data_IF_840103195501
#
_entry.id   IF_840103195501
#
_cell.length_a   1.000
_cell.length_b   1.000
_cell.length_c   1.000
_cell.angle_alpha   90.00
_cell.angle_beta   90.00
_cell.angle_gamma   90.00
#
_symmetry.space_group_name_H-M   'P 1'
#
loop_
_entity.id
_entity.type
_entity.pdbx_description
1 polymer ?
#
# COMPACT_ATOMS: atom_id res chain seq x y z
N UNK A 1 -27.38 -18.33 -2.57
CA UNK A 1 -27.08 -17.39 -3.05
C UNK A 1 -25.75 -16.05 -2.61
N UNK A 2 -26.95 -15.91 -1.11
CA UNK A 2 -25.50 -14.78 -0.25
C UNK A 2 -24.09 -15.40 0.08
N UNK A 3 -24.34 -16.88 0.39
CA UNK A 3 -22.79 -17.28 0.65
C UNK A 3 -21.52 -17.23 -0.38
N UNK A 4 -22.18 -17.35 -1.81
CA UNK A 4 -21.49 -17.58 -3.09
C UNK A 4 -21.30 -16.09 -3.20
N UNK A 5 -22.09 -15.04 -2.82
CA UNK A 5 -21.45 -13.78 -3.37
C UNK A 5 -20.49 -13.26 -2.28
N UNK A 6 -20.25 -13.37 -0.91
CA UNK A 6 -19.41 -13.45 -0.31
C UNK A 6 -18.34 -13.97 -0.35
N UNK A 7 -18.12 -15.15 -0.95
CA UNK A 7 -17.24 -15.97 -1.30
C UNK A 7 -16.43 -14.96 -2.23
N UNK A 8 -17.16 -14.61 -3.18
CA UNK A 8 -16.56 -14.34 -4.72
C UNK A 8 -16.00 -13.21 -3.83
N UNK A 9 -16.91 -12.19 -3.35
CA UNK A 9 -16.40 -10.83 -2.67
C UNK A 9 -14.94 -10.87 -2.31
N UNK A 10 -14.41 -12.02 -1.19
CA UNK A 10 -13.81 -12.56 -0.78
C UNK A 10 -12.32 -12.53 -1.30
N UNK A 11 -12.77 -13.76 -2.34
CA UNK A 11 -11.62 -13.69 -3.69
C UNK A 11 -11.31 -12.82 -3.83
N UNK A 12 -11.67 -11.74 -4.44
CA UNK A 12 -12.02 -10.72 -5.49
C UNK A 12 -10.88 -9.86 -4.31
N UNK A 13 -11.43 -9.62 -3.05
CA UNK A 13 -10.81 -8.57 -2.21
C UNK A 13 -9.50 -9.19 -2.12
N UNK A 14 -8.77 -10.33 -2.09
CA UNK A 14 -7.87 -10.78 -1.56
C UNK A 14 -6.97 -11.03 -2.92
N UNK A 15 -7.14 -11.57 -4.33
CA UNK A 15 -7.05 -11.28 -5.22
C UNK A 15 -6.23 -9.79 -6.40
N UNK A 16 -7.04 -9.20 -5.54
CA UNK A 16 -6.80 -7.58 -6.28
C UNK A 16 -5.82 -6.50 -5.34
N UNK A 17 -5.51 -6.14 -5.96
CA UNK A 17 -4.39 -4.75 -5.54
C UNK A 17 -5.23 -3.37 -5.69
N UNK A 18 -5.11 -2.67 -4.32
CA UNK A 18 -5.55 -1.21 -4.49
C UNK A 18 -4.38 -0.63 -4.62
N UNK A 19 -4.62 0.97 -4.93
CA UNK A 19 -3.52 1.96 -4.49
C UNK A 19 -4.12 3.10 -3.89
N UNK A 20 -3.20 3.35 -2.54
CA UNK A 20 -4.04 4.05 -1.32
C UNK A 20 -3.03 5.47 -1.63
N UNK A 21 -2.79 6.53 -1.84
CA UNK A 21 -2.59 7.74 -2.18
C UNK A 21 -2.46 8.66 -1.32
N UNK A 22 -1.12 9.10 -0.92
CA UNK A 22 -1.32 10.08 0.56
C UNK A 22 -0.62 11.36 0.04
N UNK A 23 -0.70 12.42 0.58
CA UNK A 23 0.17 13.70 0.38
C UNK A 23 0.75 13.83 1.46
N UNK A 24 1.46 14.36 1.98
CA UNK A 24 2.94 14.59 2.85
C UNK A 24 3.66 16.08 2.80
N UNK A 25 2.91 16.56 3.55
CA UNK A 25 3.30 18.24 3.46
C UNK A 25 4.34 18.57 4.75
N UNK A 26 5.27 19.00 4.59
CA UNK A 26 6.37 19.53 5.12
C UNK A 26 7.05 20.70 5.21
N UNK A 27 7.44 21.49 6.17
CA UNK A 27 7.76 22.54 6.62
C UNK A 27 9.47 22.59 6.11
N UNK A 28 9.97 21.09 6.41
CA UNK A 28 11.30 20.64 6.97
C UNK A 28 11.89 19.73 5.74
N UNK A 29 10.92 20.07 4.27
CA UNK A 29 11.19 19.12 3.16
C UNK A 29 11.92 20.24 2.51
N UNK A 30 13.10 19.84 1.75
CA UNK A 30 13.56 20.45 0.76
C UNK A 30 13.01 20.85 -0.31
N UNK A 31 13.16 21.82 -1.09
CA UNK A 31 12.37 22.10 -2.27
C UNK A 31 11.77 21.42 -3.65
N UNK A 32 13.18 20.92 -3.71
CA UNK A 32 13.28 19.95 -4.68
C UNK A 32 12.56 18.70 -4.82
N UNK A 33 11.73 18.42 -3.18
CA UNK A 33 10.97 17.46 -3.01
C UNK A 33 9.32 17.56 -3.29
N UNK A 34 9.45 19.08 -4.01
CA UNK A 34 7.84 18.96 -4.24
C UNK A 34 6.93 18.03 -5.24
N UNK A 35 6.34 17.99 -5.19
CA UNK A 35 5.96 16.16 -5.97
C UNK A 35 6.13 15.12 -5.94
N UNK A 36 7.62 15.08 -5.14
CA UNK A 36 7.97 13.83 -5.38
C UNK A 36 7.36 12.96 -4.70
N UNK A 37 7.33 11.82 -5.78
CA UNK A 37 6.46 10.63 -5.18
C UNK A 37 7.42 9.11 -5.03
N UNK A 38 6.99 8.89 -3.93
CA UNK A 38 7.32 7.42 -3.11
C UNK A 38 6.76 6.09 -3.61
N UNK A 39 6.32 5.20 -4.08
CA UNK A 39 5.74 4.31 -3.85
C UNK A 39 6.18 3.05 -2.60
N UNK A 40 5.50 2.90 -1.84
CA UNK A 40 5.86 2.00 -0.83
C UNK A 40 5.10 0.69 -0.98
N UNK A 41 5.96 -0.37 -1.21
CA UNK A 41 5.28 -1.72 -1.13
C UNK A 41 5.83 -2.50 0.05
N UNK A 42 4.43 -2.94 0.92
CA UNK A 42 5.40 -3.73 2.39
C UNK A 42 4.85 -5.00 2.14
N UNK A 43 6.03 -6.17 2.68
CA UNK A 43 5.44 -7.59 2.87
C UNK A 43 5.22 -8.37 1.85
N UNK A 44 5.88 -8.41 0.85
CA UNK A 44 6.06 -8.69 -0.56
C UNK A 44 5.39 -10.83 -0.43
N UNK A 45 6.34 -11.00 0.24
CA UNK A 45 5.72 -12.46 0.71
C UNK A 45 5.63 -13.53 -0.22
N UNK A 46 6.33 -13.58 -1.85
CA UNK A 46 5.51 -14.06 -2.54
C UNK A 46 4.60 -14.23 -3.12
N UNK A 47 3.65 -13.57 -3.17
CA UNK A 47 2.62 -12.95 -3.61
C UNK A 47 2.29 -12.57 -4.94
N UNK A 48 1.66 -13.42 -5.56
CA UNK A 48 1.30 -12.79 -7.29
C UNK A 48 -0.21 -12.50 -7.30
N UNK A 49 -0.01 -11.58 -8.08
CA UNK A 49 -1.42 -10.61 -8.23
C UNK A 49 -1.67 -11.06 -9.96
N UNK A 50 -2.64 -12.15 -9.74
CA UNK A 50 -3.01 -11.82 -11.90
C UNK A 50 -1.37 -12.59 -12.32
N UNK A 51 -1.80 -12.93 -13.72
CA UNK A 51 -0.65 -13.19 -14.43
C UNK A 51 0.92 -12.59 -14.45
N UNK A 52 1.95 -13.13 -13.56
CA UNK A 52 2.68 -12.77 -13.64
C UNK A 52 3.23 -11.19 -13.11
N UNK A 53 2.17 -10.93 -12.36
CA UNK A 53 2.24 -9.61 -11.70
C UNK A 53 2.34 -8.18 -12.43
N UNK A 54 1.65 -8.43 -13.87
CA UNK A 54 1.27 -7.38 -14.77
C UNK A 54 0.27 -6.33 -14.32
N UNK A 55 -0.72 -6.78 -13.28
CA UNK A 55 -1.34 -5.58 -12.90
C UNK A 55 -0.78 -5.10 -12.10
N UNK A 56 0.00 -5.73 -11.18
CA UNK A 56 0.43 -5.21 -10.34
C UNK A 56 1.74 -4.01 -10.85
N UNK A 57 2.34 -4.02 -11.57
CA UNK A 57 3.66 -3.62 -12.38
C UNK A 57 2.75 -2.57 -13.04
N UNK A 58 1.43 -2.32 -13.79
CA UNK A 58 0.74 -1.69 -14.25
C UNK A 58 0.36 -0.31 -13.46
N UNK A 59 0.50 -1.07 -12.12
CA UNK A 59 -0.64 0.24 -11.23
C UNK A 59 0.76 1.09 -10.82
N UNK A 60 1.68 -0.26 -10.36
CA UNK A 60 3.10 0.73 -9.91
C UNK A 60 3.48 2.25 -11.45
N UNK A 61 3.47 1.60 -12.65
CA UNK A 61 3.68 2.60 -13.68
C UNK A 61 2.56 3.64 -13.76
N UNK A 62 1.00 3.41 -13.82
CA UNK A 62 0.21 4.42 -13.42
C UNK A 62 0.95 5.75 -12.65
N UNK A 63 1.32 4.88 -10.98
CA UNK A 63 1.20 6.01 -10.22
C UNK A 63 3.11 6.86 -10.20
N UNK A 64 3.20 6.71 -11.14
CA UNK A 64 4.27 7.46 -11.79
C UNK A 64 5.86 7.72 -10.66
N UNK A 65 5.81 7.08 -9.64
CA UNK A 65 6.98 7.15 -8.52
C UNK A 65 8.11 7.48 -8.76
N UNK A 66 9.13 8.23 -8.36
CA UNK A 66 10.20 8.72 -8.49
C UNK A 66 11.29 7.52 -7.63
N UNK A 67 10.54 6.87 -6.34
CA UNK A 67 11.46 5.50 -5.68
C UNK A 67 10.23 4.91 -5.25
N UNK A 68 10.86 3.33 -5.32
CA UNK A 68 10.12 2.27 -4.92
C UNK A 68 10.82 2.28 -3.57
N UNK A 69 10.10 2.26 -2.68
CA UNK A 69 10.44 1.63 -1.29
C UNK A 69 10.13 0.30 -0.92
N UNK A 70 10.37 -0.60 -0.76
CA UNK A 70 10.19 -2.53 -0.38
C UNK A 70 10.53 -2.21 0.95
N UNK A 71 9.34 -2.52 1.91
CA UNK A 71 9.52 -2.35 3.80
C UNK A 71 8.42 -3.62 4.07
N UNK A 72 8.62 -3.48 5.49
CA UNK A 72 8.33 -4.72 5.84
C UNK A 72 8.32 -5.73 7.50
N UNK A 73 8.00 -6.75 8.07
CA UNK A 73 8.40 -7.67 8.79
C UNK A 73 8.17 -6.60 10.08
N UNK A 74 7.05 -5.78 10.52
CA UNK A 74 6.17 -6.08 12.05
C UNK A 74 5.39 -6.63 12.90
N UNK A 75 6.25 -7.50 13.22
CA UNK A 75 5.42 -8.81 14.30
C UNK A 75 4.34 -7.53 15.23
N UNK A 76 2.57 -8.08 15.27
CA UNK A 76 1.68 -7.46 16.02
C UNK A 76 2.00 -5.43 16.28
N UNK A 77 1.73 -4.84 14.79
CA UNK A 77 1.65 -3.53 14.78
C UNK A 77 0.68 -2.96 15.56
N UNK A 78 0.75 -1.95 16.40
CA UNK A 78 -0.11 -0.77 16.91
C UNK A 78 -1.35 -0.18 16.43
N UNK A 79 -1.31 -0.37 14.90
CA UNK A 79 -1.67 0.34 13.52
C UNK A 79 -1.97 -1.19 12.88
N UNK A 80 -3.19 -0.98 12.11
CA UNK A 80 -3.39 -2.00 11.85
C UNK A 80 -3.26 -1.45 9.61
N UNK A 81 -3.68 0.08 9.82
CA UNK A 81 -3.01 1.02 8.26
C UNK A 81 -3.87 2.03 8.27
N UNK A 82 -3.39 3.15 7.73
CA UNK A 82 -3.63 4.55 7.50
C UNK A 82 -2.76 5.60 7.40
N UNK A 83 -2.79 6.85 7.65
CA UNK A 83 -2.04 7.92 8.00
C UNK A 83 -1.85 8.56 9.14
N UNK A 84 -1.21 8.99 9.96
CA UNK A 84 -1.17 9.28 11.23
C UNK A 84 0.14 10.28 11.29
N UNK A 85 -0.65 11.49 11.99
CA UNK A 85 0.52 12.59 11.81
C UNK A 85 0.76 13.39 13.39
N UNK A 86 1.54 13.26 14.43
CA UNK A 86 2.09 13.71 15.15
C UNK A 86 3.37 14.41 14.99
N UNK A 87 3.11 15.69 15.64
CA UNK A 87 3.78 16.90 15.42
C UNK A 87 4.24 17.15 13.95
N UNK A 88 5.47 17.25 13.44
CA UNK A 88 6.09 17.55 12.05
C UNK A 88 6.10 16.16 11.63
N UNK A 89 6.00 14.91 12.11
CA UNK A 89 6.07 13.26 11.78
C UNK A 89 4.66 12.77 11.00
N UNK A 90 4.78 12.68 9.95
CA UNK A 90 3.96 11.81 9.33
C UNK A 90 4.03 10.57 9.55
N UNK A 91 3.68 9.28 9.63
CA UNK A 91 3.48 8.11 9.72
C UNK A 91 2.59 7.19 8.92
N UNK A 92 2.85 6.39 7.62
CA UNK A 92 2.27 5.64 7.29
C UNK A 92 2.40 4.06 7.48
N UNK A 93 0.96 3.55 7.56
CA UNK A 93 0.70 2.37 8.07
C UNK A 93 -0.18 1.86 6.41
N UNK A 94 1.18 0.88 5.53
CA UNK A 94 0.47 -0.28 4.49
C UNK A 94 -0.06 -1.09 5.31
N UNK A 95 -0.91 -1.79 4.52
CA UNK A 95 -1.52 -3.22 4.55
C UNK A 95 -0.78 -4.59 3.91
N UNK A 96 0.27 -3.93 3.42
CA UNK A 96 1.19 -4.60 2.83
C UNK A 96 0.28 -5.50 1.37
N UNK A 97 1.06 -6.21 0.81
CA UNK A 97 0.68 -6.64 -0.33
C UNK A 97 0.64 -8.44 0.15
N UNK A 98 1.67 -8.90 0.93
CA UNK A 98 1.87 -10.04 1.38
C UNK A 98 0.17 -11.36 1.84
N UNK A 99 0.48 -12.39 1.87
CA UNK A 99 -0.44 -13.18 2.81
C UNK A 99 -0.18 -13.42 4.21
N UNK A 100 -0.74 -13.79 4.81
CA UNK A 100 -0.26 -14.20 6.46
C UNK A 100 -0.38 -15.45 6.32
N UNK A 101 0.39 -17.05 6.84
CA UNK A 101 0.39 -18.30 6.99
C UNK A 101 -1.34 -18.63 6.55
N UNK A 102 -2.41 -17.73 7.27
CA UNK A 102 -3.93 -18.55 6.55
C UNK A 102 -3.94 -16.87 5.27
N UNK A 103 -3.79 -17.78 4.08
CA UNK A 103 -4.42 -16.70 2.94
C UNK A 103 -5.71 -16.26 2.72
N UNK A 104 -6.37 -15.76 3.99
CA UNK A 104 -7.49 -14.93 4.12
C UNK A 104 -7.90 -13.66 4.75
N UNK A 105 -7.91 -12.92 3.82
CA UNK A 105 -8.04 -11.30 4.07
C UNK A 105 -9.35 -10.92 4.16
N UNK A 106 -10.12 -10.59 5.62
CA UNK A 106 -10.98 -10.13 5.68
C UNK A 106 -10.97 -8.35 5.08
N UNK A 107 -12.12 -7.54 4.58
CA UNK A 107 -11.95 -6.25 4.72
C UNK A 107 -10.52 -5.40 4.76
N UNK A 108 -9.54 -6.64 4.25
CA UNK A 108 -7.90 -6.23 4.26
C UNK A 108 -7.11 -6.17 2.83
N UNK A 109 -8.06 -5.55 2.21
CA UNK A 109 -7.32 -5.86 0.71
C UNK A 109 -6.03 -5.26 0.43
N UNK A 110 -5.25 -5.95 -0.34
CA UNK A 110 -3.16 -5.74 -0.60
C UNK A 110 -3.46 -4.68 -0.97
N UNK A 111 -2.46 -4.03 -0.74
CA UNK A 111 -2.59 -2.31 -1.24
C UNK A 111 -0.78 -1.59 -1.81
N UNK A 112 -0.86 -1.28 -2.37
CA UNK A 112 0.17 -0.20 -2.90
C UNK A 112 0.40 1.00 -2.37
N UNK A 113 1.31 1.57 -1.38
CA UNK A 113 0.64 3.39 -1.08
C UNK A 113 1.93 3.91 -1.83
N UNK A 114 1.11 4.99 -2.08
CA UNK A 114 2.05 5.76 -2.83
C UNK A 114 1.90 7.19 -2.32
N UNK A 115 2.99 7.39 -1.76
CA UNK A 115 3.68 9.00 -0.92
C UNK A 115 3.90 10.04 -1.94
N UNK A 116 2.90 11.84 -2.13
CA UNK A 116 3.38 12.53 -2.38
C UNK A 116 4.12 13.50 -1.29
N UNK A 117 4.80 13.81 -1.71
CA UNK A 117 6.38 15.12 -0.84
C UNK A 117 5.45 16.36 -0.99
N UNK A 118 5.00 16.90 -0.57
CA UNK A 118 4.57 18.69 -0.85
C UNK A 118 5.05 19.59 0.01
N UNK A 119 5.96 20.41 -0.54
CA UNK A 119 6.84 21.62 0.15
C UNK A 119 5.65 22.56 0.92
N UNK A 120 6.00 22.98 2.09
CA UNK A 120 5.53 24.16 2.54
C UNK A 120 5.86 25.50 2.80
#
# INVERSE_FOLDING_TARGET
>A
MAISFLILWIIWGNVTVGVTRYTVASTSLPRNFDGYRIAVISDLHNAQFGKKNVQFIEKIEKAQPNIIAITGDFLFPKYDAGLFTEDNTTMIVSRGIGNSIIPVRFNNRPEIVVVELKCE
#
